data_IF_703717122293
#
_entry.id   IF_703717122293
#
_cell.length_a   1.000
_cell.length_b   1.000
_cell.length_c   1.000
_cell.angle_alpha   90.00
_cell.angle_beta   90.00
_cell.angle_gamma   90.00
#
_symmetry.space_group_name_H-M   'P 1'
#
loop_
_entity.id
_entity.type
_entity.pdbx_description
1 polymer ?
#
# COMPACT_ATOMS: atom_id res chain seq x y z
N UNK A 1 11.36 -12.18 -3.11
CA UNK A 1 11.06 -11.83 -1.80
C UNK A 1 13.04 -11.41 -1.22
N UNK A 2 13.05 -13.00 -1.04
CA UNK A 2 13.60 -13.40 -0.27
C UNK A 2 15.35 -13.16 -0.99
N UNK A 3 15.25 -13.35 -2.72
CA UNK A 3 16.47 -13.54 -3.39
C UNK A 3 16.25 -11.46 -3.94
N UNK A 4 15.08 -10.39 -3.64
CA UNK A 4 15.49 -9.24 -3.67
C UNK A 4 16.45 -8.45 -2.55
N UNK A 5 15.81 -9.25 -1.47
CA UNK A 5 16.86 -8.59 -0.13
C UNK A 5 18.29 -9.17 0.07
N UNK A 6 18.48 -10.00 -0.54
CA UNK A 6 20.54 -10.70 -0.56
C UNK A 6 20.89 -9.90 -1.55
N UNK A 7 20.51 -9.21 -2.91
CA UNK A 7 21.16 -8.48 -3.86
C UNK A 7 21.87 -9.33 -4.49
N UNK A 8 20.51 -10.59 -4.65
CA UNK A 8 20.47 -11.10 -6.02
C UNK A 8 19.29 -10.43 -6.92
N UNK A 9 19.17 -9.42 -7.20
CA UNK A 9 18.85 -8.44 -8.06
C UNK A 9 19.34 -9.16 -9.14
N UNK A 10 20.52 -9.17 -9.82
CA UNK A 10 21.03 -9.22 -10.95
C UNK A 10 20.46 -11.14 -11.00
N UNK A 11 20.51 -11.43 -10.42
CA UNK A 11 20.33 -13.13 -10.83
C UNK A 11 18.93 -13.07 -11.12
N UNK A 12 17.85 -12.23 -10.50
CA UNK A 12 16.92 -12.57 -10.91
C UNK A 12 16.41 -11.47 -11.96
N UNK A 13 17.28 -10.53 -12.57
CA UNK A 13 17.09 -9.81 -13.89
C UNK A 13 17.67 -10.88 -14.97
N UNK A 14 18.47 -12.00 -14.35
CA UNK A 14 19.13 -12.73 -15.73
C UNK A 14 18.73 -13.98 -15.68
N UNK A 15 17.78 -14.58 -14.97
CA UNK A 15 16.77 -15.42 -15.12
C UNK A 15 15.84 -15.45 -15.28
N UNK A 16 15.13 -14.58 -16.39
CA UNK A 16 13.56 -14.41 -16.82
C UNK A 16 12.84 -13.92 -16.27
N UNK A 17 12.84 -13.81 -14.69
CA UNK A 17 11.88 -13.02 -13.64
C UNK A 17 10.93 -12.62 -14.23
N UNK A 18 11.22 -11.38 -15.41
CA UNK A 18 10.24 -10.61 -15.55
C UNK A 18 9.35 -11.02 -16.32
N UNK A 19 9.87 -12.39 -17.69
CA UNK A 19 8.81 -12.73 -18.43
C UNK A 19 7.27 -13.57 -17.78
N UNK A 20 7.28 -13.32 -16.18
CA UNK A 20 6.30 -14.04 -15.56
C UNK A 20 5.72 -13.21 -14.65
N UNK A 21 6.12 -12.57 -14.11
CA UNK A 21 6.29 -11.20 -13.42
C UNK A 21 5.43 -10.42 -13.57
N UNK A 22 5.86 -9.50 -14.48
CA UNK A 22 5.52 -8.33 -15.22
C UNK A 22 3.73 -8.79 -16.15
N UNK A 23 3.92 -9.63 -16.73
CA UNK A 23 2.16 -10.71 -17.26
C UNK A 23 1.24 -10.23 -16.05
N UNK A 24 1.53 -10.82 -15.22
CA UNK A 24 0.99 -11.11 -13.64
C UNK A 24 0.79 -9.84 -12.90
N UNK A 25 1.30 -9.06 -12.52
CA UNK A 25 1.34 -7.54 -12.37
C UNK A 25 0.37 -6.73 -12.86
N UNK A 26 0.36 -6.46 -14.43
CA UNK A 26 -0.08 -6.17 -15.39
C UNK A 26 -2.00 -6.66 -15.72
N UNK A 27 -1.91 -8.07 -15.91
CA UNK A 27 -3.22 -8.42 -15.19
C UNK A 27 -4.14 -8.21 -14.20
N UNK A 28 -3.04 -8.49 -12.81
CA UNK A 28 -4.18 -7.91 -11.53
C UNK A 28 -4.37 -6.34 -11.48
N UNK A 29 -3.82 -5.67 -12.19
CA UNK A 29 -4.26 -4.28 -11.96
C UNK A 29 -4.97 -3.64 -12.79
N UNK A 30 -5.12 -4.31 -14.56
CA UNK A 30 -6.32 -4.30 -15.45
C UNK A 30 -7.00 -4.99 -14.85
N UNK A 31 -7.58 -5.56 -14.35
CA UNK A 31 -8.75 -6.44 -13.27
C UNK A 31 -8.92 -5.85 -12.16
N UNK A 32 -8.61 -5.37 -11.28
CA UNK A 32 -8.74 -4.72 -10.47
C UNK A 32 -8.86 -3.28 -10.88
N UNK A 33 -8.73 -2.44 -11.73
CA UNK A 33 -9.14 -1.00 -12.46
C UNK A 33 -10.38 -1.60 -12.97
N UNK A 34 -10.82 -2.97 -13.76
CA UNK A 34 -12.10 -2.65 -14.34
C UNK A 34 -12.88 -3.20 -13.59
N UNK A 35 -12.89 -4.33 -12.36
CA UNK A 35 -13.82 -4.37 -11.44
C UNK A 35 -13.75 -3.00 -10.48
N UNK A 36 -13.11 -2.19 -9.89
CA UNK A 36 -13.09 -0.87 -9.66
C UNK A 36 -14.42 0.17 -10.77
N UNK A 37 -13.71 0.37 -11.81
CA UNK A 37 -14.90 1.04 -12.81
C UNK A 37 -16.06 0.44 -12.69
N UNK A 38 -16.53 -0.36 -13.25
CA UNK A 38 -17.50 -1.74 -12.89
C UNK A 38 -18.11 -1.43 -11.73
N UNK A 39 -17.64 -1.75 -10.63
CA UNK A 39 -18.24 -0.82 -9.05
C UNK A 39 -18.06 0.70 -8.36
N UNK A 40 -17.55 1.21 -9.03
CA UNK A 40 -17.64 2.75 -8.51
C UNK A 40 -18.53 3.44 -8.82
N UNK A 41 -19.73 3.26 -9.28
CA UNK A 41 -21.54 3.41 -9.65
C UNK A 41 -21.99 2.75 -8.45
N UNK A 42 -21.64 1.46 -8.65
CA UNK A 42 -22.48 0.56 -7.59
C UNK A 42 -22.69 0.37 -6.31
N UNK A 43 -20.98 1.02 -5.95
CA UNK A 43 -20.72 0.76 -4.70
C UNK A 43 -20.85 2.91 -3.85
N UNK A 44 -21.79 3.29 -4.29
CA UNK A 44 -22.07 4.29 -3.41
C UNK A 44 -23.79 3.82 -3.13
N UNK A 45 -24.04 2.74 -2.39
CA UNK A 45 -25.34 2.62 -1.76
C UNK A 45 -25.20 2.79 -0.37
N UNK A 46 -25.93 4.25 -0.59
CA UNK A 46 -26.53 3.94 1.08
C UNK A 46 -26.35 2.99 1.97
N UNK A 47 -25.67 3.28 3.19
CA UNK A 47 -25.90 2.34 4.43
C UNK A 47 -26.09 0.99 4.42
N UNK A 48 -25.95 0.17 3.44
CA UNK A 48 -26.03 -1.43 3.77
C UNK A 48 -25.24 -2.57 3.81
N UNK A 49 -23.52 -2.24 3.21
CA UNK A 49 -22.78 -3.32 3.05
C UNK A 49 -21.60 -2.89 4.64
N UNK A 50 -21.99 -1.57 5.26
CA UNK A 50 -21.31 -1.36 6.07
C UNK A 50 -21.47 -0.99 7.59
N UNK A 51 -22.84 -1.61 7.92
CA UNK A 51 -23.41 -1.19 9.35
C UNK A 51 -22.56 -2.11 10.03
N UNK A 52 -23.41 -3.81 9.51
CA UNK A 52 -22.92 -5.06 10.49
C UNK A 52 -20.63 -5.34 10.72
N UNK A 53 -20.41 -4.82 9.11
CA UNK A 53 -19.05 -5.37 9.01
C UNK A 53 -18.30 -4.09 9.69
N UNK A 54 -18.54 -2.95 9.76
CA UNK A 54 -17.86 -1.50 10.46
C UNK A 54 -18.35 -1.35 11.76
N UNK A 55 -19.65 -2.12 12.18
CA UNK A 55 -19.99 -2.78 13.68
C UNK A 55 -19.52 -3.50 14.33
N UNK A 56 -18.89 -4.50 13.71
CA UNK A 56 -17.97 -5.83 13.93
C UNK A 56 -16.85 -4.95 13.90
N UNK A 57 -16.06 -4.42 12.97
CA UNK A 57 -14.76 -4.05 12.88
C UNK A 57 -14.74 -2.94 13.72
N UNK A 58 -15.77 -2.01 14.34
CA UNK A 58 -15.64 -0.91 15.40
C UNK A 58 -15.76 -1.62 16.88
N UNK A 59 -16.05 -2.64 16.62
CA UNK A 59 -16.69 -3.55 18.25
C UNK A 59 -15.18 -4.08 18.52
N UNK A 60 -14.88 -4.91 17.02
CA UNK A 60 -12.96 -5.48 17.51
C UNK A 60 -12.23 -4.30 18.06
N UNK A 61 -12.13 -3.18 17.05
CA UNK A 61 -11.08 -2.33 17.21
C UNK A 61 -11.42 -1.23 18.81
N UNK A 62 -12.61 -1.70 19.34
CA UNK A 62 -12.92 -1.25 20.74
C UNK A 62 -12.26 -2.09 21.81
N UNK A 63 -12.66 -3.41 21.22
CA UNK A 63 -12.02 -4.25 22.47
C UNK A 63 -10.44 -5.01 21.93
N UNK A 64 -9.94 -4.48 21.32
CA UNK A 64 -8.57 -4.63 21.17
C UNK A 64 -7.71 -3.28 21.40
N UNK A 65 -8.28 -2.09 21.13
CA UNK A 65 -7.71 -0.71 21.60
C UNK A 65 -7.31 -0.36 20.08
N UNK A 66 -7.11 0.86 19.56
CA UNK A 66 -6.75 1.48 18.36
C UNK A 66 -4.92 1.38 18.25
N UNK A 67 -4.68 0.87 19.49
CA UNK A 67 -3.17 1.00 19.47
C UNK A 67 -2.72 -0.44 19.12
N UNK A 68 -3.34 -1.44 19.86
CA UNK A 68 -3.17 -2.71 19.58
C UNK A 68 -3.02 -3.48 18.01
N UNK A 69 -3.96 -2.79 17.20
CA UNK A 69 -4.65 -3.37 15.91
C UNK A 69 -3.22 -2.45 15.73
N UNK A 70 -2.91 -1.06 15.62
CA UNK A 70 -1.69 -0.30 15.36
C UNK A 70 -0.23 -1.02 15.01
N UNK A 71 -0.29 -1.93 16.67
CA UNK A 71 0.85 -2.55 16.39
C UNK A 71 0.84 -4.50 15.92
N UNK A 72 -0.40 -4.68 15.76
CA UNK A 72 -0.25 -6.27 15.73
C UNK A 72 -0.17 -6.62 14.37
N UNK A 73 -1.11 -5.06 13.38
CA UNK A 73 -1.54 -5.13 11.84
C UNK A 73 0.10 -5.31 11.21
N UNK A 74 1.29 -5.15 11.59
CA UNK A 74 2.48 -4.85 11.14
C UNK A 74 2.85 -6.39 11.19
N UNK A 75 2.90 -6.59 12.61
CA UNK A 75 3.77 -7.58 13.19
C UNK A 75 3.35 -8.63 12.45
N UNK A 76 1.96 -9.14 12.38
CA UNK A 76 1.03 -10.24 11.86
C UNK A 76 2.08 -10.03 10.20
N UNK A 77 2.30 -9.07 9.25
CA UNK A 77 2.59 -9.37 8.36
C UNK A 77 3.70 -9.31 7.89
N UNK A 78 4.44 -11.02 7.12
CA UNK A 78 5.57 -11.16 6.37
C UNK A 78 6.27 -10.43 6.24
N UNK A 79 5.68 -9.26 5.34
CA UNK A 79 6.43 -8.41 4.64
C UNK A 79 7.38 -7.25 5.26
N UNK A 80 6.52 -7.30 6.52
CA UNK A 80 7.24 -5.88 7.12
C UNK A 80 8.49 -6.68 8.08
N UNK A 81 8.61 -7.97 7.98
CA UNK A 81 9.54 -8.44 8.93
C UNK A 81 10.42 -8.59 7.82
N UNK A 82 10.30 -9.06 6.49
CA UNK A 82 11.12 -9.28 5.01
C UNK A 82 11.70 -7.65 5.09
N UNK A 83 11.14 -6.62 5.47
CA UNK A 83 11.04 -5.44 4.90
C UNK A 83 12.50 -4.83 5.39
N UNK A 84 12.95 -5.17 6.97
CA UNK A 84 13.27 -4.67 7.83
C UNK A 84 14.54 -5.34 8.12
N UNK A 85 14.22 -7.07 7.62
CA UNK A 85 15.63 -7.57 7.35
C UNK A 85 16.24 -7.41 6.23
N UNK A 86 15.81 -6.81 5.15
CA UNK A 86 16.65 -6.52 3.84
C UNK A 86 17.32 -4.74 4.21
N UNK A 87 16.39 -4.19 3.85
CA UNK A 87 16.59 -2.47 3.60
C UNK A 87 16.56 -1.92 4.74
N UNK A 88 15.76 -2.61 6.02
CA UNK A 88 16.10 -1.98 7.45
C UNK A 88 17.07 -2.16 7.78
N UNK A 89 18.33 -3.41 7.66
CA UNK A 89 19.21 -3.58 8.35
C UNK A 89 20.21 -2.41 8.02
N UNK A 90 20.01 -2.58 6.26
CA UNK A 90 20.92 -1.88 5.77
C UNK A 90 21.13 -0.28 6.18
N UNK A 91 20.08 0.68 6.36
CA UNK A 91 19.86 1.72 7.08
C UNK A 91 20.34 1.70 8.21
N UNK A 92 20.14 1.00 9.32
CA UNK A 92 20.42 0.47 10.86
C UNK A 92 22.12 0.52 10.43
N UNK A 93 22.53 -0.25 9.71
CA UNK A 93 24.11 -0.76 9.57
C UNK A 93 24.66 0.72 9.04
N UNK A 94 24.15 1.44 8.67
CA UNK A 94 24.80 2.52 7.79
C UNK A 94 24.40 4.13 8.88
N UNK A 95 23.64 4.01 9.57
CA UNK A 95 23.21 4.98 10.51
C UNK A 95 24.61 4.36 11.90
N UNK A 96 24.64 2.97 11.95
CA UNK A 96 25.80 2.54 13.38
C UNK A 96 26.79 3.45 12.91
N UNK A 97 27.58 3.76 11.55
CA UNK A 97 28.58 4.65 11.27
C UNK A 97 28.57 5.71 12.52
N UNK A 98 27.95 6.38 12.55
CA UNK A 98 27.81 7.45 13.01
C UNK A 98 26.93 7.63 15.00
N UNK A 99 26.92 6.11 15.74
CA UNK A 99 26.91 6.13 16.67
C UNK A 99 25.48 5.90 17.15
N UNK A 100 25.56 6.16 18.53
CA UNK A 100 24.30 6.77 18.82
C UNK A 100 23.09 7.54 18.68
N UNK A 101 23.90 8.96 17.50
CA UNK A 101 23.22 9.83 17.13
C UNK A 101 22.55 9.69 16.09
N UNK A 102 23.73 8.75 14.73
CA UNK A 102 23.08 8.60 13.75
C UNK A 102 21.82 7.25 13.66
N UNK A 103 21.98 6.54 14.69
CA UNK A 103 20.51 5.68 15.45
C UNK A 103 19.01 6.78 15.46
N UNK A 104 19.73 7.65 16.27
CA UNK A 104 18.72 8.39 16.60
C UNK A 104 17.92 9.55 15.42
N UNK A 105 19.07 9.96 14.92
CA UNK A 105 18.66 10.34 13.40
C UNK A 105 17.69 9.82 12.42
N UNK A 106 18.34 8.64 12.25
CA UNK A 106 17.55 7.50 11.39
C UNK A 106 15.81 7.48 12.14
N UNK A 107 15.85 6.86 13.06
CA UNK A 107 14.36 7.01 13.76
C UNK A 107 13.55 8.38 13.90
N UNK A 108 14.23 9.52 14.15
CA UNK A 108 13.67 10.74 13.48
C UNK A 108 13.10 10.74 12.31
N UNK A 109 14.16 10.48 11.03
CA UNK A 109 13.98 10.96 9.84
C UNK A 109 12.58 9.97 9.38
N UNK A 110 13.11 8.43 10.13
CA UNK A 110 11.82 7.35 9.69
C UNK A 110 10.30 7.68 9.89
N UNK A 111 10.19 8.77 11.23
CA UNK A 111 8.74 8.98 11.95
C UNK A 111 8.58 10.19 11.49
N UNK A 112 9.59 11.29 10.82
CA UNK A 112 9.33 12.36 9.98
C UNK A 112 8.61 12.24 8.56
N UNK A 113 9.38 10.88 8.20
CA UNK A 113 8.72 10.77 6.56
C UNK A 113 7.24 9.92 6.86
N UNK A 114 6.90 9.03 7.68
CA UNK A 114 5.81 8.65 7.71
C UNK A 114 4.68 9.39 8.07
N UNK A 115 5.37 10.71 9.32
CA UNK A 115 4.04 11.37 9.71
C UNK A 115 3.91 12.83 8.44
N UNK A 116 4.78 12.85 7.37
CA UNK A 116 5.14 13.63 6.37
C UNK A 116 3.94 13.04 4.99
N UNK A 117 3.74 11.68 5.03
CA UNK A 117 2.84 10.89 4.30
C UNK A 117 1.62 11.00 4.62
N UNK A 118 1.51 10.59 6.39
CA UNK A 118 0.12 9.81 6.87
C UNK A 118 -0.46 11.32 7.09
N UNK A 119 0.20 12.37 7.76
CA UNK A 119 -0.64 13.54 8.53
C UNK A 119 -1.41 14.12 7.26
N UNK A 120 -0.78 14.26 5.89
CA UNK A 120 -1.76 15.42 5.23
C UNK A 120 -2.64 14.20 4.07
N UNK A 121 -2.47 13.09 4.69
CA UNK A 121 -3.62 12.00 3.58
C UNK A 121 -4.53 11.84 4.91
N UNK A 122 -4.55 11.82 6.12
CA UNK A 122 -5.58 11.73 7.23
C UNK A 122 -6.20 12.77 7.35
N UNK A 123 -5.51 14.25 7.48
CA UNK A 123 -6.22 15.43 7.14
C UNK A 123 -6.87 15.82 5.76
N UNK A 124 -6.42 15.24 4.55
CA UNK A 124 -7.10 14.92 3.76
C UNK A 124 -8.53 13.98 3.59
N UNK A 125 -8.48 13.16 4.19
CA UNK A 125 -9.48 12.13 4.38
C UNK A 125 -10.64 12.53 5.44
N UNK A 126 -10.17 13.64 6.52
CA UNK A 126 -11.11 13.99 7.43
C UNK A 126 -11.65 15.13 6.41
N UNK A 127 -11.61 15.50 6.20
CA UNK A 127 -11.63 17.09 5.91
C UNK A 127 -12.62 16.62 4.19
N UNK A 128 -12.26 15.72 3.47
CA UNK A 128 -12.60 14.47 2.09
C UNK A 128 -13.92 14.11 2.36
N UNK A 129 -13.82 13.42 3.58
CA UNK A 129 -15.57 13.21 4.29
C UNK A 129 -16.51 14.18 4.21
N UNK A 130 -15.97 15.52 4.27
CA UNK A 130 -17.16 16.49 4.94
C UNK A 130 -17.36 17.26 3.39
N UNK A 131 -16.49 17.39 2.55
CA UNK A 131 -15.93 17.96 0.95
C UNK A 131 -16.65 17.28 -0.40
N UNK A 132 -16.15 15.87 -0.06
CA UNK A 132 -16.84 15.16 -1.58
C UNK A 132 -18.39 14.29 -1.68
N UNK A 133 -18.93 15.17 -2.28
CA UNK A 133 -20.29 14.79 -2.46
C UNK A 133 -20.30 12.97 -3.41
N UNK A 134 -21.19 12.50 -3.46
CA UNK A 134 -21.04 11.39 -3.91
C UNK A 134 -20.82 11.13 -5.44
N UNK A 135 -21.13 12.30 -6.31
CA UNK A 135 -20.63 12.18 -7.58
C UNK A 135 -19.02 12.72 -7.55
N UNK A 136 -18.63 13.33 -6.77
CA UNK A 136 -17.19 13.39 -7.00
C UNK A 136 -16.32 12.15 -6.48
N UNK A 137 -16.54 11.47 -5.35
CA UNK A 137 -15.88 10.44 -4.72
C UNK A 137 -16.35 8.98 -5.69
N UNK A 138 -17.35 9.31 -6.95
CA UNK A 138 -17.33 7.88 -7.87
C UNK A 138 -16.39 8.37 -8.98
N UNK A 139 -16.82 9.68 -9.32
CA UNK A 139 -15.45 10.54 -10.56
C UNK A 139 -13.86 9.81 -9.92
N UNK A 140 -13.93 10.03 -9.42
CA UNK A 140 -12.45 10.16 -8.78
C UNK A 140 -11.83 8.35 -8.44
N UNK A 141 -12.69 7.59 -7.78
CA UNK A 141 -12.95 5.62 -7.67
C UNK A 141 -12.59 5.41 -9.46
N UNK A 142 -13.41 6.08 -10.47
CA UNK A 142 -13.23 5.59 -11.86
C UNK A 142 -12.14 6.21 -12.47
N UNK A 143 -11.68 7.70 -12.41
CA UNK A 143 -10.69 7.77 -12.47
C UNK A 143 -9.02 6.99 -12.39
N UNK A 144 -9.13 6.97 -11.10
CA UNK A 144 -7.98 6.07 -11.03
C UNK A 144 -8.54 4.51 -11.18
N UNK A 145 -9.40 3.71 -11.36
CA UNK A 145 -9.45 2.50 -12.17
C UNK A 145 -8.98 2.38 -13.51
N UNK A 146 -9.36 3.48 -14.12
CA UNK A 146 -9.22 3.89 -15.25
C UNK A 146 -7.28 3.97 -15.35
N UNK A 147 -7.08 4.62 -14.65
CA UNK A 147 -5.21 5.17 -14.63
C UNK A 147 -4.77 3.51 -14.36
N UNK A 148 -5.55 2.42 -13.47
CA UNK A 148 -4.85 0.84 -13.26
C UNK A 148 -4.89 0.30 -14.28
N UNK A 149 -6.18 0.52 -15.01
CA UNK A 149 -6.14 0.07 -16.64
C UNK A 149 -5.59 0.34 -17.53
N UNK A 150 -5.45 1.13 -17.67
CA UNK A 150 -3.93 2.21 -18.40
C UNK A 150 -3.02 1.72 -18.21
N UNK A 151 -2.34 1.38 -16.52
CA UNK A 151 -0.96 0.91 -16.41
C UNK A 151 -0.86 -0.68 -16.56
N UNK A 152 -1.81 -1.04 -16.02
CA UNK A 152 -2.20 -2.77 -16.37
C UNK A 152 -1.91 -2.93 -17.68
N UNK A 153 -2.79 -2.37 -18.68
CA UNK A 153 -2.34 -2.97 -20.01
C UNK A 153 -0.89 -2.06 -20.91
N UNK A 154 -0.48 -1.23 -20.02
CA UNK A 154 0.76 -0.84 -20.25
C UNK A 154 1.93 -1.76 -20.36
N UNK A 155 1.71 -2.62 -18.72
CA UNK A 155 2.78 -3.68 -18.23
C UNK A 155 2.37 -4.96 -19.57
N UNK A 156 1.24 -5.29 -19.34
CA UNK A 156 0.77 -6.61 -20.14
C UNK A 156 1.51 -6.53 -21.65
N UNK A 157 1.13 -4.87 -22.43
CA UNK A 157 1.65 -5.16 -24.11
C UNK A 157 4.04 -5.14 -23.60
N UNK A 158 4.17 -4.67 -22.84
CA UNK A 158 5.39 -4.59 -22.49
C UNK A 158 5.72 -5.88 -22.37
N UNK A 159 5.04 -6.65 -21.77
CA UNK A 159 5.73 -8.03 -21.67
C UNK A 159 5.46 -9.50 -22.68
N UNK A 160 4.68 -8.86 -23.48
CA UNK A 160 4.33 -9.36 -25.06
C UNK A 160 4.89 -8.86 -26.25
N UNK A 161 5.11 -7.47 -26.17
CA UNK A 161 5.91 -7.03 -27.17
C UNK A 161 7.16 -6.32 -27.28
#
# INVERSE_FOLDING_TARGET
FLALALGLEPVLYSVGGHRYLVPVAGAFLTIAGIVMVATAPRHLPDRLVTDRGRDRAEREMRLHGPFLAGLLIPVANPGFWLWWASVGTAFIHSARRFGRLGLALLLAAFLAGVLSWYVPLLLALRKGRAVFSRRTQTRLLMGLGVAMVAFGVHLLWRAFG
#
